data_IF_669505488944
#
_entry.id   IF_669505488944
#
_cell.length_a   1.000
_cell.length_b   1.000
_cell.length_c   1.000
_cell.angle_alpha   90.00
_cell.angle_beta   90.00
_cell.angle_gamma   90.00
#
_symmetry.space_group_name_H-M   'P 1'
#
loop_
_entity.id
_entity.type
_entity.pdbx_description
1 polymer ?
#
# COMPACT_ATOMS: atom_id res chain seq x y z
N UNK A 1 -5.09 -32.92 -14.83
CA UNK A 1 -6.43 -32.69 -14.35
C UNK A 1 -7.42 -33.46 -15.01
N UNK A 2 -8.34 -34.03 -14.48
CA UNK A 2 -9.24 -35.53 -15.03
C UNK A 2 -10.36 -34.33 -14.83
N UNK A 3 -10.99 -34.37 -15.86
CA UNK A 3 -12.14 -33.78 -16.34
C UNK A 3 -13.78 -33.70 -15.48
N UNK A 4 -13.78 -34.86 -15.04
CA UNK A 4 -14.56 -35.28 -13.92
C UNK A 4 -14.40 -34.16 -12.26
N UNK A 5 -13.50 -33.81 -12.30
CA UNK A 5 -13.49 -32.96 -10.70
C UNK A 5 -12.79 -34.05 -9.97
N UNK A 6 -13.08 -33.11 -8.90
CA UNK A 6 -13.02 -33.93 -7.29
C UNK A 6 -13.93 -33.68 -6.32
N UNK A 7 -14.82 -34.85 -5.66
CA UNK A 7 -15.51 -34.59 -4.62
C UNK A 7 -14.87 -33.52 -3.72
N UNK A 8 -16.08 -32.53 -3.09
CA UNK A 8 -15.74 -31.81 -1.79
C UNK A 8 -15.03 -32.12 -0.98
N UNK A 9 -15.40 -33.64 -0.54
CA UNK A 9 -14.03 -34.17 0.45
C UNK A 9 -12.56 -34.36 0.08
N UNK A 10 -12.92 -35.12 -1.13
CA UNK A 10 -10.94 -34.88 -1.60
C UNK A 10 -10.42 -33.40 -2.32
N UNK A 11 -11.54 -32.78 -2.51
CA UNK A 11 -10.76 -31.45 -2.30
C UNK A 11 -9.70 -30.94 -0.86
N UNK A 12 -10.83 -30.97 -0.09
CA UNK A 12 -10.54 -30.63 1.58
C UNK A 12 -9.44 -31.33 1.65
N UNK A 13 -9.65 -33.06 1.39
CA UNK A 13 -8.16 -33.75 2.16
C UNK A 13 -7.31 -32.54 1.13
N UNK A 14 -7.18 -32.83 0.01
CA UNK A 14 -5.84 -32.16 -1.01
C UNK A 14 -5.24 -30.59 -0.26
N UNK A 15 -6.61 -30.04 -0.06
CA UNK A 15 -6.34 -28.52 0.64
C UNK A 15 -5.84 -28.47 1.92
N UNK A 16 -5.63 -29.52 2.85
CA UNK A 16 -5.39 -29.79 4.35
C UNK A 16 -3.84 -30.61 3.70
N UNK A 17 -3.73 -31.21 3.01
CA UNK A 17 -2.35 -31.51 3.23
C UNK A 17 -1.36 -30.73 2.48
N UNK A 18 -1.81 -29.56 1.77
CA UNK A 18 -0.85 -29.03 0.97
C UNK A 18 -1.12 -27.45 1.86
N UNK A 19 -2.07 -27.32 2.94
CA UNK A 19 -1.73 -26.35 4.29
C UNK A 19 -0.76 -27.12 4.91
N UNK A 20 -0.73 -28.20 5.55
CA UNK A 20 0.12 -28.82 6.21
C UNK A 20 1.58 -28.53 6.01
N UNK A 21 2.03 -28.36 4.77
CA UNK A 21 3.35 -28.22 3.87
C UNK A 21 3.91 -26.43 4.27
N UNK A 22 2.84 -25.63 4.85
CA UNK A 22 3.56 -24.51 5.11
C UNK A 22 3.49 -24.27 6.62
N UNK A 23 4.96 -23.26 6.59
CA UNK A 23 5.52 -23.10 8.15
C UNK A 23 3.86 -22.46 9.02
N UNK A 24 4.35 -22.79 10.00
CA UNK A 24 3.07 -22.23 10.79
C UNK A 24 3.82 -20.70 11.69
N UNK A 25 3.22 -20.18 11.60
CA UNK A 25 3.91 -18.57 12.40
C UNK A 25 4.66 -18.56 13.93
N UNK A 26 4.40 -19.81 14.10
CA UNK A 26 5.70 -20.25 15.29
C UNK A 26 6.74 -20.85 15.25
N UNK A 27 6.99 -20.76 13.55
CA UNK A 27 8.55 -21.24 13.27
C UNK A 27 9.04 -20.01 12.76
N UNK A 28 8.66 -19.29 12.04
CA UNK A 28 8.40 -17.43 11.13
C UNK A 28 9.25 -16.79 12.41
N UNK A 29 10.33 -16.33 12.49
CA UNK A 29 11.21 -15.07 13.14
C UNK A 29 10.72 -13.75 12.93
N UNK A 30 10.49 -13.90 11.87
CA UNK A 30 9.82 -12.42 10.91
C UNK A 30 9.54 -12.72 9.50
N UNK A 31 8.43 -11.89 9.68
CA UNK A 31 7.23 -12.12 8.21
C UNK A 31 6.27 -10.70 8.57
N UNK A 32 6.38 -9.65 7.33
CA UNK A 32 5.18 -8.96 7.06
C UNK A 32 3.62 -9.35 7.23
N UNK A 33 3.91 -10.68 7.40
CA UNK A 33 2.57 -11.32 7.31
C UNK A 33 1.82 -11.63 8.81
N UNK A 34 0.60 -11.60 9.05
CA UNK A 34 0.46 -12.01 10.77
C UNK A 34 -0.70 -12.98 10.18
N UNK A 35 -1.16 -13.26 11.85
CA UNK A 35 -2.72 -14.56 11.50
C UNK A 35 -3.57 -13.09 11.30
N UNK A 36 -4.30 -13.66 10.72
CA UNK A 36 -5.38 -12.77 11.00
C UNK A 36 -6.48 -12.96 12.46
N UNK A 37 -7.11 -11.70 12.68
CA UNK A 37 -7.77 -12.01 13.99
C UNK A 37 -9.01 -12.49 13.89
N UNK A 38 -9.25 -13.62 14.95
CA UNK A 38 -10.88 -14.72 14.92
C UNK A 38 -11.66 -13.95 14.04
N UNK A 39 -12.23 -12.50 14.93
CA UNK A 39 -13.18 -11.55 14.45
C UNK A 39 -13.13 -11.52 13.01
N UNK A 40 -12.14 -10.97 12.38
CA UNK A 40 -11.91 -11.38 10.99
C UNK A 40 -11.85 -11.84 9.75
N UNK A 41 -11.69 -13.38 10.56
CA UNK A 41 -12.12 -14.10 9.23
C UNK A 41 -13.30 -14.55 9.60
N UNK A 42 -14.55 -14.36 10.62
CA UNK A 42 -15.77 -13.90 11.03
C UNK A 42 -16.68 -13.36 9.83
N UNK A 43 -16.08 -12.07 10.04
CA UNK A 43 -16.47 -11.24 9.03
C UNK A 43 -16.20 -11.22 7.41
N UNK A 44 -14.47 -11.77 6.92
CA UNK A 44 -14.46 -11.72 5.88
C UNK A 44 -15.75 -13.28 5.43
N UNK A 45 -15.70 -14.46 5.54
CA UNK A 45 -16.85 -15.21 5.41
C UNK A 45 -18.03 -14.94 5.36
N UNK A 46 -18.88 -13.64 6.73
CA UNK A 46 -19.86 -12.88 5.68
C UNK A 46 -20.17 -12.10 4.68
N UNK A 47 -19.17 -11.32 4.44
CA UNK A 47 -19.09 -10.70 3.19
C UNK A 47 -18.28 -11.62 1.87
N UNK A 48 -18.27 -12.50 2.04
CA UNK A 48 -17.46 -13.02 0.75
C UNK A 48 -17.94 -12.79 -0.22
N UNK A 49 -18.97 -13.06 -0.40
CA UNK A 49 -19.75 -12.57 -2.18
C UNK A 49 -20.02 -11.25 -2.14
N UNK A 50 -20.00 -10.25 -1.30
CA UNK A 50 -19.89 -9.05 -1.39
C UNK A 50 -18.67 -8.01 -1.69
N UNK A 51 -19.19 -7.09 -2.93
CA UNK A 51 -18.09 -6.26 -3.32
C UNK A 51 -18.20 -4.73 -3.51
N UNK A 52 -17.20 -3.93 -4.17
CA UNK A 52 -17.96 -2.86 -4.57
C UNK A 52 -17.48 -1.67 -5.70
N UNK A 53 -17.92 -3.03 -6.69
CA UNK A 53 -17.89 -2.56 -7.95
C UNK A 53 -19.32 -1.98 -8.39
N UNK A 54 -20.37 -2.41 -7.73
CA UNK A 54 -21.62 -1.54 -7.97
C UNK A 54 -21.80 -1.45 -6.34
N UNK A 55 -21.54 -0.43 -5.35
CA UNK A 55 -22.25 -0.07 -4.47
C UNK A 55 -23.14 -0.15 -4.12
N UNK A 56 -24.28 0.05 -5.16
CA UNK A 56 -25.78 -0.12 -5.11
C UNK A 56 -26.37 -1.19 -4.99
N UNK A 57 -25.32 -2.14 -5.37
CA UNK A 57 -26.40 -3.61 -4.67
C UNK A 57 -25.55 -3.90 -3.25
N UNK A 58 -24.37 -3.37 -3.19
CA UNK A 58 -23.99 -3.98 -1.26
C UNK A 58 -24.06 -2.18 -0.65
N UNK A 59 -25.06 -1.74 -0.07
CA UNK A 59 -24.93 -0.38 0.33
C UNK A 59 -24.53 -0.94 1.86
N UNK A 60 -24.41 -1.91 2.82
CA UNK A 60 -23.89 -1.98 3.74
C UNK A 60 -22.67 -2.49 3.96
N UNK A 61 -22.27 -3.13 2.61
CA UNK A 61 -20.74 -3.08 2.20
C UNK A 61 -20.36 -1.33 2.13
N UNK A 62 -20.32 -0.72 1.27
CA UNK A 62 -20.29 0.66 1.34
C UNK A 62 -20.29 1.40 2.22
N UNK A 63 -21.35 1.50 3.48
CA UNK A 63 -21.03 2.21 4.28
C UNK A 63 -20.14 1.26 5.59
N UNK A 64 -20.13 0.77 5.34
CA UNK A 64 -18.76 0.24 5.95
C UNK A 64 -17.52 0.47 5.58
N UNK A 65 -17.33 0.75 4.63
CA UNK A 65 -15.93 1.61 4.04
C UNK A 65 -15.82 3.14 4.12
N UNK A 66 -17.11 3.62 4.33
CA UNK A 66 -17.40 5.32 4.07
C UNK A 66 -17.15 5.31 5.67
N UNK A 67 -17.33 4.21 6.70
CA UNK A 67 -17.37 4.37 8.13
C UNK A 67 -15.45 3.90 8.67
N UNK A 68 -14.88 3.13 7.78
CA UNK A 68 -13.59 3.26 7.51
C UNK A 68 -12.77 4.35 7.29
N UNK A 69 -13.43 4.81 6.43
CA UNK A 69 -12.65 6.62 5.82
C UNK A 69 -12.39 7.46 6.97
N UNK A 70 -13.79 7.70 7.28
CA UNK A 70 -14.14 8.78 8.02
C UNK A 70 -13.45 8.38 9.46
N UNK A 71 -13.23 7.26 9.80
CA UNK A 71 -12.48 6.83 11.17
C UNK A 71 -10.80 7.43 11.23
N UNK A 72 -10.54 6.77 9.53
CA UNK A 72 -9.14 7.32 9.37
C UNK A 72 -8.60 8.92 9.02
N UNK A 73 -9.98 9.56 8.52
CA UNK A 73 -9.91 11.13 8.14
C UNK A 73 -9.88 11.69 10.02
N UNK A 74 -10.59 11.29 10.96
CA UNK A 74 -10.84 11.61 12.24
C UNK A 74 -9.54 11.50 12.75
N UNK A 75 -8.59 10.23 12.40
CA UNK A 75 -6.88 9.68 13.24
C UNK A 75 -6.36 10.86 12.39
N UNK A 76 -6.50 11.39 11.38
CA UNK A 76 -5.35 12.07 10.76
C UNK A 76 -5.44 13.86 11.30
N UNK A 77 -6.56 14.15 11.59
CA UNK A 77 -7.09 15.10 12.23
C UNK A 77 -7.42 15.51 10.49
N UNK A 78 -7.93 15.30 9.74
CA UNK A 78 -8.53 15.91 8.52
C UNK A 78 -9.89 15.35 8.06
N UNK A 79 -10.81 16.11 8.62
CA UNK A 79 -12.48 15.17 8.67
C UNK A 79 -13.13 15.42 7.11
N UNK A 80 -12.12 16.17 5.86
CA UNK A 80 -12.25 16.09 4.92
C UNK A 80 -11.95 15.03 3.91
N UNK A 81 -10.87 14.26 4.42
CA UNK A 81 -10.10 13.22 3.61
C UNK A 81 -10.99 12.73 3.53
N UNK A 82 -10.96 12.39 1.69
CA UNK A 82 -11.03 10.98 1.18
C UNK A 82 -10.46 10.14 0.92
N UNK A 83 -10.84 8.30 0.60
CA UNK A 83 -10.41 7.17 0.49
C UNK A 83 -11.34 6.12 -0.07
N UNK A 84 -10.47 5.17 -0.49
CA UNK A 84 -10.89 3.63 -0.59
C UNK A 84 -9.74 3.06 0.32
N UNK A 85 -10.63 1.59 -0.05
CA UNK A 85 -10.02 0.62 0.93
C UNK A 85 -9.59 -0.29 -0.49
N UNK A 86 -8.05 -1.11 -0.32
CA UNK A 86 -7.47 -1.75 -1.27
C UNK A 86 -7.10 -3.47 -0.90
N UNK A 87 -6.90 -4.26 -2.03
CA UNK A 87 -6.54 -5.40 -1.43
C UNK A 87 -5.32 -5.86 -0.78
N UNK A 88 -4.45 -4.39 -0.22
CA UNK A 88 -3.34 -4.49 0.19
C UNK A 88 -2.12 -3.21 -0.28
N UNK A 89 -1.13 -3.20 0.19
CA UNK A 89 -0.04 -2.05 0.30
C UNK A 89 0.18 -1.68 -1.40
N UNK A 90 0.83 -2.70 -1.74
CA UNK A 90 1.25 -2.81 -2.98
C UNK A 90 0.07 -1.90 -4.07
N UNK A 91 -1.28 -2.28 -4.20
CA UNK A 91 -2.82 -1.55 -4.81
C UNK A 91 -2.21 -0.39 -4.16
N UNK A 92 -2.45 -0.19 -3.18
CA UNK A 92 -2.55 1.46 -2.39
C UNK A 92 -1.56 2.23 -2.52
N UNK A 93 -0.06 1.86 -2.60
CA UNK A 93 1.23 2.63 -3.91
C UNK A 93 0.40 2.99 -5.07
N UNK A 94 0.21 1.75 -5.84
CA UNK A 94 0.06 1.93 -7.57
C UNK A 94 -0.88 2.81 -8.09
N UNK A 95 -2.04 3.00 -6.66
CA UNK A 95 -3.74 4.19 -7.07
C UNK A 95 -2.63 5.42 -6.47
N UNK A 96 -2.25 5.54 -5.52
CA UNK A 96 -1.42 6.60 -5.38
C UNK A 96 -0.57 7.09 -6.44
N UNK A 97 0.62 6.48 -6.48
CA UNK A 97 1.14 7.16 -8.07
C UNK A 97 0.21 7.74 -9.55
N UNK A 98 -0.81 6.59 -9.86
CA UNK A 98 -1.59 6.64 -10.53
C UNK A 98 -2.16 8.28 -10.29
N UNK A 99 -2.71 8.24 -9.45
CA UNK A 99 -3.09 9.86 -8.78
C UNK A 99 -2.30 10.95 -8.95
N UNK A 100 -0.91 10.62 -8.67
CA UNK A 100 0.13 11.75 -8.50
C UNK A 100 0.42 12.16 -10.09
N UNK A 101 0.54 11.04 -11.09
CA UNK A 101 0.95 11.11 -11.94
C UNK A 101 -0.27 11.85 -13.07
N UNK A 102 -1.28 11.38 -13.05
CA UNK A 102 -2.41 11.95 -13.56
C UNK A 102 -2.69 13.82 -13.09
N UNK A 103 -2.79 13.50 -11.70
CA UNK A 103 -2.63 15.63 -11.43
C UNK A 103 -1.32 16.67 -11.79
N UNK A 104 0.21 15.89 -11.83
CA UNK A 104 1.10 16.44 -12.48
C UNK A 104 0.70 16.89 -13.57
N UNK A 105 0.12 15.71 -14.63
CA UNK A 105 0.11 15.54 -16.30
C UNK A 105 1.24 16.30 -17.07
N UNK A 106 2.59 15.76 -16.31
CA UNK A 106 3.73 16.24 -17.29
C UNK A 106 4.05 14.60 -17.74
N UNK A 107 4.84 14.88 -19.32
CA UNK A 107 5.16 13.45 -20.59
C UNK A 107 6.08 13.12 -19.67
N UNK A 108 6.88 13.24 -18.71
CA UNK A 108 8.35 12.07 -18.52
C UNK A 108 8.36 12.35 -16.67
N UNK A 109 7.08 11.83 -16.33
CA UNK A 109 6.88 12.11 -14.96
C UNK A 109 7.71 11.17 -13.74
N UNK A 110 8.66 11.89 -12.84
CA UNK A 110 9.45 11.31 -12.28
C UNK A 110 8.83 11.44 -10.23
N UNK A 111 9.35 10.19 -10.08
CA UNK A 111 8.31 10.37 -7.90
C UNK A 111 10.53 10.04 -7.39
N UNK A 112 10.42 10.51 -6.42
CA UNK A 112 11.54 10.21 -5.12
C UNK A 112 11.40 9.25 -4.15
N UNK A 113 11.95 8.71 -3.97
CA UNK A 113 11.66 7.37 -2.94
C UNK A 113 13.15 7.77 -2.14
N UNK A 114 13.07 7.35 -0.62
CA UNK A 114 13.88 6.41 0.23
C UNK A 114 14.18 5.02 -0.47
N UNK A 115 15.68 5.16 -0.32
CA UNK A 115 16.88 3.63 -0.96
C UNK A 115 16.05 2.55 -0.23
N UNK A 116 15.56 3.09 1.38
CA UNK A 116 14.38 1.82 2.07
C UNK A 116 13.17 1.38 1.24
N UNK A 117 12.95 1.91 0.81
CA UNK A 117 11.32 2.05 0.21
C UNK A 117 11.20 0.58 -0.42
N UNK A 118 9.87 0.49 0.03
CA UNK A 118 9.36 -1.12 -0.16
C UNK A 118 9.47 -1.26 -1.79
N UNK A 119 9.51 -2.70 -2.85
CA UNK A 119 9.71 -2.61 -4.34
C UNK A 119 8.37 -2.61 -4.84
N UNK A 120 7.21 -2.47 -4.52
CA UNK A 120 6.03 -1.55 -5.29
C UNK A 120 6.28 -0.38 -5.65
N UNK A 121 7.06 0.30 -5.19
CA UNK A 121 7.40 1.53 -5.68
C UNK A 121 7.94 1.03 -7.35
N UNK A 122 8.98 0.35 -7.63
CA UNK A 122 9.79 -0.14 -8.28
C UNK A 122 8.79 -0.75 -9.51
N UNK A 123 7.95 -1.59 -9.16
CA UNK A 123 6.97 -2.19 -9.88
C UNK A 123 6.07 -0.93 -9.94
N UNK A 124 5.22 -0.21 -9.39
CA UNK A 124 4.52 0.71 -10.00
C UNK A 124 4.78 1.57 -10.85
N UNK A 125 6.02 2.22 -10.77
CA UNK A 125 6.98 2.64 -11.87
C UNK A 125 7.21 2.21 -13.22
N UNK A 126 7.66 0.71 -13.20
CA UNK A 126 7.97 0.42 -14.59
C UNK A 126 6.07 0.15 -15.42
N UNK A 127 5.05 -0.30 -14.49
CA UNK A 127 3.59 -0.14 -14.66
C UNK A 127 2.88 0.97 -15.46
N UNK A 128 4.14 2.43 -15.41
CA UNK A 128 3.40 3.33 -16.03
C UNK A 128 4.06 4.10 -16.32
N UNK A 129 5.62 3.85 -16.75
CA UNK A 129 6.45 4.88 -17.30
C UNK A 129 6.84 6.04 -16.59
N UNK A 130 6.98 6.06 -15.06
CA UNK A 130 7.43 6.63 -14.32
C UNK A 130 8.79 6.76 -14.04
N UNK A 131 9.52 7.65 -14.19
CA UNK A 131 10.85 7.60 -13.77
C UNK A 131 10.83 7.46 -11.67
N UNK A 132 11.84 6.76 -11.24
CA UNK A 132 12.20 6.67 -10.13
C UNK A 132 13.46 7.01 -9.49
N UNK A 133 13.22 7.99 -8.77
CA UNK A 133 14.67 8.45 -8.51
C UNK A 133 14.65 8.23 -7.19
N UNK A 134 15.86 7.57 -6.56
CA UNK A 134 16.48 7.25 -5.38
C UNK A 134 17.46 8.25 -4.31
N UNK A 135 16.32 8.77 -3.33
CA UNK A 135 17.01 9.73 -2.35
C UNK A 135 18.13 8.25 -1.12
N UNK A 136 19.33 9.13 -0.74
CA UNK A 136 19.89 8.22 -0.34
C UNK A 136 19.68 8.49 1.18
N UNK A 137 19.54 7.80 2.43
CA UNK A 137 19.27 7.20 3.52
C UNK A 137 20.24 8.06 4.42
N UNK A 138 20.19 8.01 5.66
CA UNK A 138 21.06 8.65 7.07
C UNK A 138 21.83 6.92 7.57
N UNK A 139 22.68 7.26 8.73
CA UNK A 139 23.39 6.03 9.13
C UNK A 139 21.88 5.58 10.40
N UNK A 140 20.76 5.63 10.09
CA UNK A 140 19.81 5.69 10.88
C UNK A 140 18.49 5.37 9.86
N UNK A 141 19.24 4.80 8.61
CA UNK A 141 18.48 4.18 7.48
C UNK A 141 17.17 4.76 7.05
N UNK A 142 16.96 5.96 7.59
CA UNK A 142 15.79 7.48 6.91
C UNK A 142 16.09 7.95 5.74
N UNK A 143 15.26 8.21 4.71
CA UNK A 143 15.44 9.46 3.79
C UNK A 143 16.23 10.72 4.25
N UNK A 144 17.40 11.24 3.28
CA UNK A 144 17.63 12.12 3.88
C UNK A 144 17.05 13.84 2.67
N UNK A 145 16.23 14.39 3.54
CA UNK A 145 15.45 15.10 2.84
C UNK A 145 16.40 16.43 2.15
N UNK A 146 17.23 16.76 2.59
CA UNK A 146 17.78 17.54 1.45
C UNK A 146 18.10 16.93 -0.01
N UNK A 147 19.01 15.78 0.36
CA UNK A 147 19.29 14.80 -1.02
C UNK A 147 18.16 14.75 -1.82
N UNK A 148 16.93 14.52 -1.19
CA UNK A 148 15.44 14.48 -1.69
C UNK A 148 15.15 15.65 -2.58
N UNK A 149 15.51 16.83 -1.68
CA UNK A 149 15.22 18.14 -2.43
C UNK A 149 16.10 18.30 -3.98
N UNK A 150 17.00 17.81 -3.86
CA UNK A 150 18.35 18.44 -4.99
C UNK A 150 17.83 17.10 -6.06
N UNK A 151 17.00 16.26 -6.18
CA UNK A 151 15.95 15.46 -6.87
C UNK A 151 14.90 16.01 -8.07
N UNK A 152 14.55 16.79 -6.75
CA UNK A 152 13.30 17.43 -7.68
C UNK A 152 13.42 17.95 -8.89
N UNK A 153 12.50 18.02 -9.84
CA UNK A 153 12.39 18.72 -10.87
C UNK A 153 10.94 19.13 -11.35
N UNK A 154 10.65 19.83 -12.47
CA UNK A 154 9.64 20.35 -12.87
C UNK A 154 8.59 18.75 -13.20
N UNK A 155 9.40 17.83 -13.19
CA UNK A 155 8.34 16.66 -13.66
C UNK A 155 7.74 15.98 -12.39
N UNK A 156 8.33 16.45 -11.53
CA UNK A 156 8.26 15.44 -10.16
C UNK A 156 7.06 15.45 -9.28
N UNK A 157 6.00 14.61 -9.27
CA UNK A 157 4.55 14.08 -9.23
C UNK A 157 4.56 13.69 -7.62
N UNK A 158 5.47 13.32 -7.08
CA UNK A 158 5.65 12.86 -5.51
C UNK A 158 6.73 12.52 -4.62
N UNK A 159 7.09 12.86 -4.09
CA UNK A 159 7.78 12.40 -2.20
C UNK A 159 7.36 11.00 -1.91
N UNK A 160 7.88 10.37 -1.90
CA UNK A 160 7.38 8.93 -1.31
C UNK A 160 8.23 9.19 0.34
N UNK A 161 7.50 9.17 1.75
CA UNK A 161 8.38 8.83 2.80
C UNK A 161 7.64 7.24 3.42
N UNK A 162 8.61 6.69 4.19
CA UNK A 162 8.01 5.51 4.68
C UNK A 162 8.11 5.72 6.22
N UNK A 163 6.75 5.39 6.88
CA UNK A 163 6.82 5.61 8.00
C UNK A 163 6.37 3.94 8.78
N UNK A 164 7.65 3.34 8.82
CA UNK A 164 7.73 1.78 8.98
C UNK A 164 8.18 1.08 8.03
N UNK A 165 9.83 1.12 7.52
CA UNK A 165 10.41 0.54 6.22
C UNK A 165 10.33 -1.16 6.89
N UNK A 166 10.17 -1.40 6.03
CA UNK A 166 10.13 -3.18 5.57
C UNK A 166 11.54 -3.56 6.15
N UNK A 167 12.82 -3.57 6.38
CA UNK A 167 14.40 -4.43 6.96
C UNK A 167 14.38 -3.81 8.78
N UNK A 168 13.81 -2.07 8.18
CA UNK A 168 14.42 -1.37 9.56
C UNK A 168 13.65 -0.82 10.57
N UNK A 169 12.12 -0.90 9.79
CA UNK A 169 11.13 -0.60 10.95
C UNK A 169 11.50 1.33 11.32
N UNK A 170 12.37 1.43 10.42
CA UNK A 170 12.53 2.86 10.47
C UNK A 170 11.43 3.78 9.45
N UNK A 171 11.44 5.13 10.39
CA UNK A 171 10.28 6.30 10.09
C UNK A 171 11.10 7.08 9.68
N UNK A 172 10.84 7.55 8.12
CA UNK A 172 11.53 8.68 7.57
C UNK A 172 11.40 10.27 7.94
N UNK A 173 12.04 11.08 7.93
CA UNK A 173 11.31 12.95 8.49
C UNK A 173 10.08 13.13 7.63
N UNK A 174 8.94 12.66 8.27
CA UNK A 174 7.73 12.87 7.22
C UNK A 174 7.00 14.84 7.24
N UNK A 175 7.43 15.30 8.64
CA UNK A 175 7.08 16.42 8.67
C UNK A 175 8.55 17.55 7.94
N UNK A 176 9.47 16.70 7.95
CA UNK A 176 10.46 17.69 7.19
C UNK A 176 9.99 17.45 5.62
N UNK A 177 9.81 15.89 4.97
CA UNK A 177 9.00 15.81 3.74
C UNK A 177 8.03 16.64 3.42
N UNK A 178 7.26 16.83 4.48
CA UNK A 178 6.00 17.43 4.51
C UNK A 178 5.96 18.97 3.74
N UNK A 179 6.92 19.48 4.42
CA UNK A 179 7.64 21.30 3.93
C UNK A 179 8.20 21.06 2.81
N UNK A 180 8.87 19.88 2.63
CA UNK A 180 9.82 20.10 1.28
C UNK A 180 8.44 19.72 0.03
N UNK A 181 7.84 19.02 0.29
CA UNK A 181 6.93 18.89 -0.68
C UNK A 181 5.42 20.08 -0.87
N UNK A 182 5.27 20.67 0.17
CA UNK A 182 4.39 22.00 -0.04
C UNK A 182 4.88 23.31 -0.43
N UNK A 183 6.56 23.28 -0.05
CA UNK A 183 7.42 23.96 -1.02
C UNK A 183 7.82 24.11 -2.71
N UNK A 184 8.00 22.84 -3.06
CA UNK A 184 7.51 22.68 -4.13
C UNK A 184 6.86 22.34 -5.15
N UNK A 185 5.55 22.34 -4.24
CA UNK A 185 4.21 22.27 -4.73
C UNK A 185 3.81 20.54 -5.28
N UNK A 186 4.59 19.88 -4.87
CA UNK A 186 4.76 18.48 -5.10
C UNK A 186 3.88 17.11 -4.41
N UNK A 187 3.13 16.03 -4.19
CA UNK A 187 2.19 15.50 -3.81
C UNK A 187 3.83 14.64 -2.49
N UNK A 188 3.13 14.96 -1.58
CA UNK A 188 3.75 13.85 -0.45
C UNK A 188 2.83 12.32 0.37
N UNK A 189 3.22 11.19 -0.17
CA UNK A 189 3.03 10.07 0.03
C UNK A 189 3.74 9.12 0.67
N UNK A 190 2.94 8.87 1.99
CA UNK A 190 3.38 8.42 2.94
C UNK A 190 3.09 6.20 3.24
N UNK A 191 3.77 5.83 2.87
CA UNK A 191 3.95 4.13 3.23
C UNK A 191 4.25 3.67 4.36
#
# INVERSE_FOLDING_TARGET
MDAEGLSADELFCFLQAKRNEDYSYSHILSSMCTTPHPVAVQAHNLFMETNLGDPGLFPGTASLEDRLIRWFADLYHEPSAGGCTTSGGTESNIQVLRFCKKTKNVKEPNIIVPASAHFSFEKACGMMDIEMRVAPVDEQYRMKTDAAGELIDSNTCCIVGVAGTTEYGMTDPIPALGKLAEQEGVHLHVD
#
